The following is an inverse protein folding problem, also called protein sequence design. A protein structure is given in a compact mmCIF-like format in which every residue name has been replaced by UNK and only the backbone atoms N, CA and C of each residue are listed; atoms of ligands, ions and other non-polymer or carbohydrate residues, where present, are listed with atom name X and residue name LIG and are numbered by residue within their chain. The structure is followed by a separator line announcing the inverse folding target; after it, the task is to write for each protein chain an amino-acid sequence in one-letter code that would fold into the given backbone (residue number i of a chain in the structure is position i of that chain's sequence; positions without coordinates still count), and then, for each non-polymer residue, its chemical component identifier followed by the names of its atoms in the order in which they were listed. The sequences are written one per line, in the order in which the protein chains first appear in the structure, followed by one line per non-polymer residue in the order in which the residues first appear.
data_IF_025592648434
#
_entry.id   IF_025592648434
#
_cell.length_a   1.000
_cell.length_b   1.000
_cell.length_c   1.000
_cell.angle_alpha   90.00
_cell.angle_beta   90.00
_cell.angle_gamma   90.00
#
_symmetry.space_group_name_H-M   'P 1'
#
loop_
_entity.id
_entity.type
_entity.pdbx_description
1 polymer ?
#
# COMPACT_ATOMS: atom_id res chain seq x y z
N UNK A 1 -19.66 -32.04 36.61
CA UNK A 1 -19.20 -33.25 37.27
C UNK A 1 -17.80 -33.43 37.44
N UNK A 2 -17.09 -33.09 38.68
CA UNK A 2 -16.23 -33.65 39.45
C UNK A 2 -15.30 -34.14 38.71
N UNK A 3 -13.73 -33.64 38.43
CA UNK A 3 -12.73 -33.10 39.73
C UNK A 3 -11.65 -34.50 39.76
N UNK A 4 -10.51 -34.20 39.66
CA UNK A 4 -9.12 -34.24 40.44
C UNK A 4 -8.24 -35.27 40.40
N UNK A 5 -7.55 -35.85 40.29
CA UNK A 5 -6.37 -35.31 41.47
C UNK A 5 -4.77 -35.38 41.12
N UNK A 6 -3.97 -34.71 41.42
CA UNK A 6 -2.68 -34.93 41.98
C UNK A 6 -2.09 -35.98 41.88
N UNK A 7 -0.40 -36.10 41.94
CA UNK A 7 0.39 -35.33 43.07
C UNK A 7 2.03 -36.29 42.66
N UNK A 8 2.91 -35.57 43.37
CA UNK A 8 3.54 -35.54 44.09
C UNK A 8 4.90 -36.27 43.50
N UNK A 9 6.07 -36.58 44.04
CA UNK A 9 7.21 -35.63 45.13
C UNK A 9 8.25 -36.47 44.90
N UNK A 10 9.47 -35.45 45.62
CA UNK A 10 10.65 -36.57 46.50
C UNK A 10 11.48 -37.22 45.21
N UNK A 11 12.83 -37.33 45.28
CA UNK A 11 14.06 -37.05 46.62
C UNK A 11 15.46 -36.85 45.86
N UNK A 12 15.74 -35.95 47.12
CA UNK A 12 17.01 -35.12 47.45
C UNK A 12 18.02 -36.66 47.96
N UNK A 13 19.40 -36.58 47.17
CA UNK A 13 20.60 -36.80 48.06
C UNK A 13 21.37 -36.09 48.05
N UNK A 14 21.67 -35.64 49.20
CA UNK A 14 23.64 -35.05 49.43
C UNK A 14 24.14 -36.00 49.87
N UNK A 15 25.35 -35.32 48.94
CA UNK A 15 26.20 -36.34 49.59
C UNK A 15 27.42 -35.15 49.42
N UNK A 16 28.12 -34.77 51.01
CA UNK A 16 29.14 -34.12 50.94
C UNK A 16 30.35 -34.68 51.66
N UNK A 17 31.65 -34.75 51.29
CA UNK A 17 33.21 -34.57 52.06
C UNK A 17 34.29 -33.82 51.84
N UNK A 18 34.44 -32.92 52.57
CA UNK A 18 35.52 -32.32 53.10
C UNK A 18 36.80 -32.33 52.37
N UNK A 19 37.39 -31.30 52.24
CA UNK A 19 38.72 -30.96 53.18
C UNK A 19 39.92 -31.14 52.60
N UNK A 20 40.70 -30.79 51.70
CA UNK A 20 42.26 -30.38 51.92
C UNK A 20 42.78 -28.85 52.00
N UNK A 21 43.27 -28.48 52.88
CA UNK A 21 44.01 -26.73 52.95
C UNK A 21 45.48 -27.08 52.38
N UNK A 22 45.54 -26.40 51.50
CA UNK A 22 46.93 -25.51 51.13
C UNK A 22 47.09 -24.06 50.07
N UNK A 23 47.83 -23.43 50.70
CA UNK A 23 47.88 -21.87 50.86
C UNK A 23 49.10 -21.94 49.27
N UNK A 24 48.57 -20.26 48.82
CA UNK A 24 49.46 -19.12 48.11
C UNK A 24 49.12 -19.17 47.09
N UNK A 25 48.64 -17.42 47.09
CA UNK A 25 48.77 -16.37 46.13
C UNK A 25 48.25 -16.36 44.72
N UNK A 26 47.75 -14.75 44.60
CA UNK A 26 46.42 -14.57 43.79
C UNK A 26 47.37 -14.13 42.26
N UNK A 27 46.84 -15.43 41.63
CA UNK A 27 46.69 -15.10 40.46
C UNK A 27 45.55 -14.74 39.59
N UNK A 28 46.09 -13.30 38.83
CA UNK A 28 45.15 -12.29 38.23
C UNK A 28 44.42 -13.29 37.44
N UNK A 29 43.13 -12.89 37.05
CA UNK A 29 42.19 -13.43 36.40
C UNK A 29 42.18 -12.50 35.18
N UNK A 30 42.96 -12.72 33.84
CA UNK A 30 42.69 -12.49 32.64
C UNK A 30 41.28 -12.53 32.24
N UNK A 31 40.83 -11.63 32.16
CA UNK A 31 39.25 -11.88 31.28
C UNK A 31 39.14 -11.93 30.29
N UNK A 32 39.36 -13.26 30.09
CA UNK A 32 39.23 -13.92 28.09
C UNK A 32 37.86 -12.98 27.38
N UNK A 33 38.33 -11.59 26.78
CA UNK A 33 37.56 -11.29 25.61
C UNK A 33 36.91 -12.97 25.07
N UNK A 34 36.09 -12.75 24.94
CA UNK A 34 35.21 -13.25 24.23
C UNK A 34 35.11 -12.92 22.84
N UNK A 35 36.35 -13.11 21.98
CA UNK A 35 35.68 -13.14 20.97
C UNK A 35 34.51 -13.50 20.00
N UNK A 36 34.52 -11.87 19.40
CA UNK A 36 32.98 -11.66 18.76
C UNK A 36 32.53 -12.97 17.46
N UNK A 37 31.53 -13.64 17.55
CA UNK A 37 31.60 -14.88 16.52
C UNK A 37 31.82 -14.30 15.70
N UNK A 38 32.41 -15.77 15.09
CA UNK A 38 33.24 -15.61 13.57
C UNK A 38 32.30 -15.43 12.75
N UNK A 39 32.39 -14.89 11.30
CA UNK A 39 31.19 -14.30 11.04
C UNK A 39 31.26 -15.79 9.64
N UNK A 40 29.43 -16.42 10.07
CA UNK A 40 29.31 -17.15 8.98
C UNK A 40 30.14 -17.25 7.27
N UNK A 41 30.90 -18.63 7.40
CA UNK A 41 32.22 -18.88 6.13
C UNK A 41 31.00 -19.20 4.89
N UNK A 42 30.22 -18.05 4.49
CA UNK A 42 29.38 -18.15 2.71
C UNK A 42 28.49 -16.92 3.18
N UNK A 43 28.18 -16.84 1.59
CA UNK A 43 27.37 -15.54 1.53
C UNK A 43 25.75 -15.81 2.32
N UNK A 44 25.50 -14.53 2.68
CA UNK A 44 24.48 -14.78 3.33
C UNK A 44 23.07 -15.09 2.34
N UNK A 45 21.89 -15.61 2.47
CA UNK A 45 20.88 -16.34 1.58
C UNK A 45 19.60 -15.36 2.05
N UNK A 46 19.41 -14.93 1.65
CA UNK A 46 17.67 -13.82 1.40
C UNK A 46 16.92 -14.72 0.52
N UNK A 47 15.48 -14.47 1.49
CA UNK A 47 14.75 -14.66 0.58
C UNK A 47 13.55 -13.62 0.44
N UNK A 48 13.12 -13.11 -1.04
CA UNK A 48 11.93 -12.17 -0.88
C UNK A 48 10.75 -12.67 -1.56
N UNK A 49 9.68 -12.43 -1.13
CA UNK A 49 8.42 -12.29 -1.50
C UNK A 49 8.23 -11.19 -2.26
N UNK A 50 7.62 -11.67 -3.57
CA UNK A 50 6.75 -10.14 -4.07
C UNK A 50 5.98 -10.49 -5.21
N UNK A 51 5.16 -9.98 -5.17
CA UNK A 51 4.02 -10.23 -6.75
C UNK A 51 4.39 -9.60 -8.20
N UNK A 52 5.23 -8.21 -7.69
CA UNK A 52 5.32 -7.58 -8.86
C UNK A 52 6.48 -8.90 -9.97
N UNK A 53 6.44 -8.39 -11.43
CA UNK A 53 7.20 -9.18 -12.21
C UNK A 53 7.97 -9.18 -12.90
N UNK A 54 9.10 -10.22 -12.97
CA UNK A 54 10.41 -10.26 -13.06
C UNK A 54 11.49 -9.55 -12.29
N UNK A 55 11.09 -9.68 -11.12
CA UNK A 55 11.85 -9.30 -9.46
C UNK A 55 13.04 -10.21 -9.69
N UNK A 56 13.09 -11.53 -10.03
CA UNK A 56 13.95 -12.30 -10.25
C UNK A 56 15.05 -11.78 -10.94
N UNK A 57 14.62 -11.30 -12.27
CA UNK A 57 15.89 -10.33 -13.08
C UNK A 57 17.18 -9.09 -12.37
N UNK A 58 16.04 -8.76 -11.71
CA UNK A 58 16.56 -7.50 -10.70
C UNK A 58 16.90 -8.09 -9.61
N UNK A 59 16.87 -9.32 -8.50
CA UNK A 59 17.73 -9.70 -7.83
C UNK A 59 19.48 -10.40 -8.25
N UNK A 60 19.14 -10.98 -9.70
CA UNK A 60 19.99 -11.43 -10.52
C UNK A 60 21.13 -10.75 -10.39
N UNK A 61 20.64 -8.89 -10.91
CA UNK A 61 21.96 -8.26 -10.86
C UNK A 61 22.29 -7.83 -9.80
N UNK A 62 21.84 -7.62 -8.68
CA UNK A 62 21.94 -7.66 -7.12
C UNK A 62 23.35 -8.98 -6.90
N UNK A 63 22.54 -10.43 -7.34
CA UNK A 63 23.54 -11.54 -6.96
C UNK A 63 24.78 -11.75 -7.94
N UNK A 64 25.22 -10.73 -8.86
CA UNK A 64 25.96 -10.43 -9.62
C UNK A 64 27.04 -9.37 -8.90
N UNK A 65 26.67 -8.33 -8.45
CA UNK A 65 27.65 -7.42 -7.81
C UNK A 65 28.04 -7.88 -6.51
N UNK A 66 27.15 -8.36 -5.54
CA UNK A 66 27.14 -8.81 -4.35
C UNK A 66 27.51 -10.11 -4.19
N UNK A 67 28.69 -10.84 -4.21
CA UNK A 67 28.60 -12.27 -3.94
C UNK A 67 28.15 -12.86 -2.51
N UNK A 68 28.47 -12.05 -1.89
CA UNK A 68 28.38 -11.93 -0.02
C UNK A 68 26.95 -12.08 0.44
N UNK A 69 26.04 -11.03 -0.84
CA UNK A 69 24.64 -11.34 0.09
C UNK A 69 23.77 -11.73 -1.37
N UNK A 70 23.37 -12.77 -1.07
CA UNK A 70 22.42 -13.73 -2.28
C UNK A 70 20.82 -13.33 -1.61
N UNK A 71 20.37 -13.07 -2.70
CA UNK A 71 18.34 -13.05 -2.63
C UNK A 71 17.84 -13.97 -3.68
N UNK A 72 17.01 -14.84 -3.31
CA UNK A 72 16.32 -15.58 -3.95
C UNK A 72 14.39 -14.79 -4.01
N UNK A 73 13.92 -14.98 -5.12
CA UNK A 73 12.94 -14.45 -5.33
C UNK A 73 12.05 -15.22 -5.03
N UNK A 74 10.59 -15.11 -4.84
CA UNK A 74 9.84 -15.97 -4.45
C UNK A 74 8.23 -15.24 -4.58
N UNK A 75 7.79 -15.44 -6.10
CA UNK A 75 6.51 -15.30 -6.50
C UNK A 75 5.14 -15.24 -6.04
N UNK A 76 4.92 -14.49 -5.03
CA UNK A 76 3.13 -14.68 -4.62
C UNK A 76 2.19 -14.24 -5.54
N UNK A 77 0.67 -14.00 -5.06
CA UNK A 77 -0.19 -13.55 -5.41
C UNK A 77 -0.16 -12.01 -4.48
N UNK A 78 -0.70 -10.71 -5.05
CA UNK A 78 -0.92 -9.41 -4.70
C UNK A 78 -2.06 -9.23 -3.31
N UNK A 79 -1.99 -7.79 -3.37
CA UNK A 79 -3.22 -7.54 -2.29
C UNK A 79 -3.41 -8.36 -0.71
N UNK A 80 -4.83 -8.44 -0.97
CA UNK A 80 -4.96 -9.16 0.50
C UNK A 80 -4.72 -10.76 1.31
N UNK A 81 -4.55 -11.67 -0.08
CA UNK A 81 -4.05 -12.65 -0.19
C UNK A 81 -2.08 -12.91 0.66
N UNK A 82 -1.98 -11.66 0.00
CA UNK A 82 -0.10 -11.72 0.60
C UNK A 82 -0.33 -11.08 1.42
N UNK A 83 -0.31 -10.23 1.89
CA UNK A 83 -0.74 -9.71 3.51
C UNK A 83 -1.25 -11.07 4.61
N UNK A 84 -2.62 -11.98 4.13
CA UNK A 84 -2.76 -12.53 4.76
C UNK A 84 -1.52 -14.22 5.09
N UNK A 85 -0.89 -14.25 3.88
CA UNK A 85 0.11 -15.65 3.90
C UNK A 85 1.20 -14.90 4.64
N UNK A 86 1.55 -13.82 4.63
CA UNK A 86 2.78 -13.43 5.14
C UNK A 86 2.67 -13.17 7.01
N UNK A 87 1.39 -12.74 7.01
CA UNK A 87 0.97 -12.88 8.40
C UNK A 87 1.13 -14.49 9.28
N UNK A 88 0.50 -15.20 8.23
CA UNK A 88 0.32 -16.93 8.81
C UNK A 88 1.67 -16.99 8.79
N UNK A 89 3.08 -16.85 7.88
CA UNK A 89 4.44 -17.59 7.96
C UNK A 89 4.90 -16.51 9.27
N UNK A 90 4.72 -15.66 9.35
CA UNK A 90 5.28 -14.83 10.11
C UNK A 90 4.78 -15.59 11.42
N UNK A 91 3.72 -15.65 12.04
CA UNK A 91 3.34 -16.14 13.24
C UNK A 91 3.75 -17.98 13.43
N UNK A 92 4.29 -18.74 12.19
CA UNK A 92 4.19 -19.73 12.20
C UNK A 92 5.78 -19.85 12.39
N UNK A 93 6.52 -18.47 12.74
CA UNK A 93 8.16 -18.34 12.42
C UNK A 93 8.80 -18.62 11.47
N UNK A 94 8.17 -18.82 10.27
CA UNK A 94 9.01 -19.05 9.16
C UNK A 94 8.58 -18.04 7.99
N UNK A 95 8.88 -16.89 8.38
CA UNK A 95 7.95 -15.92 6.86
C UNK A 95 9.85 -16.12 6.34
N UNK A 96 9.53 -15.08 5.07
CA UNK A 96 10.95 -14.52 4.43
C UNK A 96 11.61 -13.59 4.95
N UNK A 97 12.59 -13.08 4.24
CA UNK A 97 13.63 -11.94 4.98
C UNK A 97 13.19 -11.03 4.61
N UNK A 98 12.43 -10.82 3.28
CA UNK A 98 11.70 -9.58 2.73
C UNK A 98 10.78 -9.58 1.91
N UNK A 99 9.66 -8.88 2.35
CA UNK A 99 8.30 -8.65 1.69
C UNK A 99 8.03 -7.62 1.06
N UNK A 100 7.33 -7.88 -0.17
CA UNK A 100 6.82 -6.47 -0.76
C UNK A 100 5.49 -6.37 0.18
N UNK A 101 4.99 -5.22 0.32
CA UNK A 101 4.10 -4.97 1.41
C UNK A 101 3.38 -3.61 1.29
N UNK A 102 2.08 -3.72 0.65
CA UNK A 102 1.39 -2.87 0.48
C UNK A 102 1.16 -1.93 1.34
N UNK A 103 1.58 -0.45 1.63
CA UNK A 103 0.85 0.55 2.50
C UNK A 103 0.01 0.67 3.39
N UNK A 104 -0.83 -0.19 3.50
CA UNK A 104 -2.54 -0.45 3.90
C UNK A 104 -2.14 -1.58 5.14
N UNK A 105 -0.95 -2.52 4.78
CA UNK A 105 -0.95 -3.71 5.61
C UNK A 105 0.19 -3.65 6.22
N UNK A 106 1.04 -2.53 6.80
CA UNK A 106 2.38 -2.17 7.34
C UNK A 106 2.04 -2.24 8.60
N UNK A 107 0.17 -1.59 9.05
CA UNK A 107 0.18 -1.37 10.50
C UNK A 107 -0.18 -2.83 11.16
N UNK A 108 -0.90 -3.57 9.96
CA UNK A 108 -1.17 -4.84 10.64
C UNK A 108 -0.04 -5.84 10.91
N UNK A 109 1.08 -5.68 10.20
CA UNK A 109 2.72 -6.27 10.23
C UNK A 109 3.11 -5.93 11.42
N UNK A 110 3.07 -4.58 11.20
CA UNK A 110 4.19 -3.62 12.60
C UNK A 110 2.84 -4.12 14.24
N UNK A 111 1.87 -4.24 14.28
CA UNK A 111 0.75 -5.03 15.40
C UNK A 111 1.26 -6.44 15.23
N UNK A 112 1.63 -7.12 14.80
CA UNK A 112 1.86 -9.03 14.86
C UNK A 112 3.22 -8.79 14.62
N UNK A 113 4.05 -7.78 15.06
CA UNK A 113 5.39 -8.12 15.74
C UNK A 113 5.98 -8.75 14.10
N UNK A 114 5.61 -9.00 13.09
CA UNK A 114 5.93 -8.93 11.81
C UNK A 114 7.29 -9.00 10.85
N UNK A 115 7.06 -7.13 10.85
CA UNK A 115 8.53 -6.62 10.42
C UNK A 115 9.02 -6.14 11.10
N UNK A 116 10.41 -5.62 10.59
CA UNK A 116 11.72 -5.27 11.79
C UNK A 116 11.16 -3.61 11.48
N UNK A 117 11.94 -2.87 12.27
CA UNK A 117 11.99 -1.58 12.54
C UNK A 117 13.49 -1.28 11.92
N UNK A 118 13.79 -0.17 10.64
CA UNK A 118 14.82 -0.77 10.33
C UNK A 118 14.86 1.10 9.67
N UNK A 119 14.85 2.11 10.86
CA UNK A 119 15.14 3.37 11.06
C UNK A 119 16.59 4.09 10.98
N UNK A 120 17.44 3.04 11.58
CA UNK A 120 18.83 2.75 11.65
C UNK A 120 19.32 2.66 10.34
N UNK A 121 19.03 1.82 9.66
CA UNK A 121 19.27 1.41 8.06
C UNK A 121 18.86 2.15 6.75
N UNK A 122 18.18 2.89 7.51
CA UNK A 122 17.26 4.03 6.36
C UNK A 122 17.79 5.39 6.73
N UNK A 123 18.43 5.81 7.54
CA UNK A 123 18.18 6.80 8.06
C UNK A 123 18.89 8.50 6.40
N UNK A 124 19.56 7.51 5.60
CA UNK A 124 20.47 8.58 4.93
C UNK A 124 19.50 8.73 3.28
N UNK A 125 18.19 7.98 3.40
CA UNK A 125 17.77 7.72 2.12
C UNK A 125 16.06 8.23 2.16
N UNK A 126 15.97 8.31 3.27
CA UNK A 126 14.34 9.50 3.54
C UNK A 126 14.49 10.33 2.23
N UNK A 127 15.02 11.63 2.01
CA UNK A 127 15.18 12.78 1.08
C UNK A 127 15.05 12.32 -0.71
N UNK A 128 14.87 10.64 -0.46
CA UNK A 128 14.89 10.45 -2.17
C UNK A 128 13.31 10.17 -2.15
N UNK A 129 12.25 10.09 -1.28
CA UNK A 129 11.08 10.02 -1.24
C UNK A 129 10.08 11.14 -1.19
N UNK A 130 8.99 10.89 -2.18
CA UNK A 130 7.89 12.65 -1.08
C UNK A 130 7.45 12.12 0.64
N UNK A 131 7.04 13.77 1.04
CA UNK A 131 6.92 13.63 2.34
C UNK A 131 6.23 12.81 2.34
N UNK A 132 4.75 12.64 1.80
CA UNK A 132 3.72 11.62 2.05
C UNK A 132 3.45 10.53 2.21
N UNK A 133 4.26 10.01 1.03
CA UNK A 133 4.46 8.88 0.65
C UNK A 133 5.67 8.20 1.71
N UNK A 134 6.30 8.77 2.19
CA UNK A 134 7.67 8.44 3.29
C UNK A 134 6.84 8.29 4.60
N UNK A 135 5.43 9.01 4.77
CA UNK A 135 4.67 8.42 6.02
C UNK A 135 3.66 7.43 6.12
N UNK A 136 3.47 6.74 5.30
CA UNK A 136 3.09 5.79 4.97
C UNK A 136 3.70 4.14 5.37
N UNK A 137 5.41 4.57 5.40
CA UNK A 137 6.05 3.40 5.58
C UNK A 137 6.33 3.98 7.60
N UNK A 138 6.51 4.82 8.16
CA UNK A 138 6.67 5.47 9.31
C UNK A 138 5.84 5.34 9.97
N UNK A 139 4.21 5.40 9.72
CA UNK A 139 2.96 4.65 10.49
C UNK A 139 2.23 6.12 11.45
N UNK A 140 3.10 7.23 11.60
CA UNK A 140 3.00 8.72 12.01
C UNK A 140 4.02 8.23 13.49
N UNK A 141 5.10 7.72 13.47
CA UNK A 141 5.72 7.22 14.68
C UNK A 141 7.52 7.73 14.33
N UNK A 142 8.34 7.33 14.97
CA UNK A 142 9.69 7.49 14.80
C UNK A 142 10.44 6.48 14.15
N UNK A 143 9.80 5.13 14.00
CA UNK A 143 10.13 3.79 13.09
C UNK A 143 10.14 4.14 11.90
N UNK A 144 10.59 3.43 11.03
CA UNK A 144 10.51 2.81 9.68
C UNK A 144 10.73 1.61 9.22
N UNK A 145 9.21 1.49 8.72
CA UNK A 145 8.62 -0.27 8.88
C UNK A 145 9.08 -0.49 7.46
N UNK A 146 8.97 -0.17 6.39
CA UNK A 146 9.60 -0.52 5.23
C UNK A 146 10.05 0.67 4.55
N UNK A 147 11.12 0.25 2.80
CA UNK A 147 11.35 1.04 2.07
C UNK A 147 10.41 1.50 0.51
N UNK A 148 9.88 2.78 0.84
CA UNK A 148 8.67 2.56 -0.52
C UNK A 148 9.80 2.00 -1.75
N UNK A 149 8.69 1.46 -2.39
CA UNK A 149 8.94 0.75 -3.57
C UNK A 149 8.13 1.45 -4.96
N UNK A 150 7.08 1.58 -4.76
CA UNK A 150 6.34 1.88 -5.65
C UNK A 150 5.26 3.18 -5.44
N UNK A 151 4.36 3.78 -5.60
CA UNK A 151 3.78 5.04 -5.93
C UNK A 151 2.10 4.46 -6.91
N UNK A 152 1.20 5.05 -5.73
CA UNK A 152 -0.11 5.04 -6.58
C UNK A 152 -0.88 6.36 -6.74
N UNK A 153 -0.21 7.25 -7.00
CA UNK A 153 -0.94 9.08 -7.05
C UNK A 153 -1.97 8.50 -8.17
N UNK A 154 -2.95 9.19 -7.25
CA UNK A 154 -4.37 9.29 -8.62
C UNK A 154 -4.32 10.31 -9.34
N UNK A 155 -4.52 9.59 -10.59
CA UNK A 155 -5.24 11.03 -11.79
C UNK A 155 -6.51 10.63 -12.18
N UNK A 156 -6.78 11.56 -13.23
CA UNK A 156 -8.01 11.15 -14.31
C UNK A 156 -7.59 10.78 -15.44
N UNK A 157 -7.88 9.73 -15.71
CA UNK A 157 -8.04 8.80 -17.17
C UNK A 157 -9.58 9.12 -17.65
N UNK A 158 -9.16 9.56 -18.76
CA UNK A 158 -10.18 10.03 -19.69
C UNK A 158 -10.30 9.64 -21.38
N UNK A 159 -11.74 9.05 -22.05
CA UNK A 159 -11.44 9.33 -23.47
C UNK A 159 -11.44 10.48 -24.56
N UNK A 160 -10.08 11.04 -24.64
CA UNK A 160 -10.17 12.04 -25.23
C UNK A 160 -10.63 12.35 -26.40
N UNK A 161 -11.07 10.93 -27.18
CA UNK A 161 -11.78 11.05 -28.77
C UNK A 161 -13.73 11.58 -28.00
N UNK A 162 -13.81 10.77 -26.91
CA UNK A 162 -15.13 11.04 -27.03
C UNK A 162 -15.40 12.35 -26.15
N UNK A 163 -14.75 13.04 -25.24
CA UNK A 163 -14.39 14.22 -24.77
C UNK A 163 -14.41 15.19 -26.04
N UNK A 164 -13.87 14.84 -27.01
CA UNK A 164 -14.22 15.91 -28.09
C UNK A 164 -15.35 15.71 -29.28
N UNK A 165 -15.76 14.15 -28.99
CA UNK A 165 -17.23 14.17 -29.93
C UNK A 165 -18.57 15.03 -29.00
N UNK A 166 -18.17 14.79 -27.87
CA UNK A 166 -19.23 15.16 -27.31
C UNK A 166 -19.07 16.71 -26.73
N UNK A 167 -17.81 17.21 -26.94
CA UNK A 167 -17.83 19.13 -26.79
C UNK A 167 -17.93 19.05 -25.00
N UNK A 168 -17.10 18.08 -24.24
CA UNK A 168 -16.34 18.02 -22.65
C UNK A 168 -15.52 18.71 -22.54
N UNK A 169 -15.11 19.74 -21.66
CA UNK A 169 -13.88 20.08 -21.56
C UNK A 169 -13.11 19.21 -20.42
N UNK A 170 -12.18 18.72 -20.22
CA UNK A 170 -11.35 18.02 -19.39
C UNK A 170 -11.78 18.72 -18.02
N UNK A 171 -12.55 18.25 -17.19
CA UNK A 171 -12.81 19.06 -15.65
C UNK A 171 -11.96 19.45 -14.47
N UNK A 172 -11.69 20.60 -14.07
CA UNK A 172 -10.51 20.60 -13.49
C UNK A 172 -11.15 20.61 -11.47
N UNK A 173 -12.53 20.71 -11.44
CA UNK A 173 -13.63 20.22 -10.67
C UNK A 173 -14.20 19.31 -10.25
N UNK A 174 -14.50 18.76 -9.03
CA UNK A 174 -16.00 17.86 -9.31
C UNK A 174 -17.19 18.80 -9.58
N UNK A 175 -16.92 19.69 -9.42
CA UNK A 175 -18.80 19.86 -9.82
C UNK A 175 -18.59 20.07 -11.36
N UNK A 176 -17.46 20.42 -12.08
CA UNK A 176 -16.91 20.66 -13.49
C UNK A 176 -17.64 19.05 -13.40
N UNK A 177 -16.70 18.18 -13.24
CA UNK A 177 -16.97 16.61 -13.65
C UNK A 177 -18.64 16.38 -13.36
N UNK A 178 -19.26 16.71 -12.49
CA UNK A 178 -20.77 16.53 -12.30
C UNK A 178 -21.46 16.81 -13.40
N UNK A 179 -21.38 18.23 -13.98
CA UNK A 179 -22.14 18.35 -15.22
C UNK A 179 -21.36 18.17 -16.36
N UNK A 180 -20.12 17.52 -16.62
CA UNK A 180 -20.13 16.66 -17.87
C UNK A 180 -20.66 15.49 -17.67
N UNK A 181 -20.40 15.09 -16.28
CA UNK A 181 -21.92 13.54 -16.19
C UNK A 181 -23.09 13.65 -17.05
N UNK A 182 -23.72 14.86 -16.28
CA UNK A 182 -25.52 15.10 -16.99
C UNK A 182 -24.95 15.31 -18.08
N UNK A 183 -24.52 15.69 -18.91
CA UNK A 183 -23.85 16.18 -20.13
C UNK A 183 -23.64 15.32 -20.97
N UNK A 184 -22.86 13.91 -20.85
CA UNK A 184 -22.62 12.35 -21.59
C UNK A 184 -23.79 11.92 -21.29
N UNK A 185 -24.84 12.03 -19.95
CA UNK A 185 -26.41 11.24 -20.47
C UNK A 185 -27.53 11.73 -21.57
N UNK A 186 -27.26 13.07 -21.48
CA UNK A 186 -28.19 13.95 -22.41
C UNK A 186 -28.31 13.80 -23.48
N UNK A 187 -26.56 13.59 -24.26
CA UNK A 187 -25.66 13.26 -25.56
C UNK A 187 -26.03 12.39 -25.76
N UNK A 188 -25.91 11.11 -24.76
CA UNK A 188 -25.93 9.21 -24.94
C UNK A 188 -26.30 8.69 -23.69
N UNK A 189 -27.52 8.42 -23.91
CA UNK A 189 -28.13 7.49 -22.69
C UNK A 189 -27.84 6.17 -22.28
N UNK A 190 -26.99 5.48 -23.42
CA UNK A 190 -26.18 4.68 -23.29
C UNK A 190 -24.70 4.19 -22.39
N UNK A 191 -24.00 5.86 -22.17
CA UNK A 191 -22.94 6.19 -22.13
C UNK A 191 -22.90 6.84 -20.71
N UNK A 192 -22.18 6.97 -19.55
CA UNK A 192 -21.70 7.27 -18.47
C UNK A 192 -20.56 8.07 -18.71
N UNK A 193 -20.21 9.39 -17.60
CA UNK A 193 -18.91 10.04 -17.51
C UNK A 193 -17.69 9.30 -16.66
N UNK A 194 -18.36 8.41 -15.65
CA UNK A 194 -17.15 6.91 -14.90
C UNK A 194 -18.48 6.17 -14.14
N UNK A 195 -17.85 5.54 -13.48
CA UNK A 195 -18.72 4.49 -12.61
C UNK A 195 -18.03 4.50 -11.10
N UNK A 196 -18.79 4.11 -9.98
CA UNK A 196 -18.19 4.22 -8.73
C UNK A 196 -18.50 2.49 -8.64
N UNK A 197 -17.37 2.19 -7.66
CA UNK A 197 -17.24 0.79 -7.33
C UNK A 197 -17.27 0.53 -6.33
N UNK A 198 -18.46 -0.46 -6.08
CA UNK A 198 -18.28 -0.73 -4.21
C UNK A 198 -17.63 -1.86 -3.78
N UNK A 199 -17.24 -2.10 -4.84
CA UNK A 199 -16.00 -3.44 -4.34
C UNK A 199 -14.34 -2.97 -4.59
N UNK A 200 -14.30 -1.91 -4.43
CA UNK A 200 -13.19 -1.22 -4.74
C UNK A 200 -12.88 0.05 -3.62
N UNK A 201 -12.63 -0.80 -2.38
CA UNK A 201 -12.35 0.30 -0.98
C UNK A 201 -10.95 1.29 -1.09
N UNK A 202 -10.64 0.74 -2.14
CA UNK A 202 -8.67 1.41 -2.26
C UNK A 202 -9.51 2.39 -3.17
N UNK A 203 -9.84 2.54 -4.13
CA UNK A 203 -10.58 3.91 -5.42
C UNK A 203 -10.79 4.79 -3.89
N UNK A 204 -11.64 4.12 -3.28
CA UNK A 204 -12.56 5.12 -1.97
C UNK A 204 -11.43 5.59 -1.52
N UNK A 205 -10.84 5.33 -0.83
CA UNK A 205 -9.68 5.44 -0.10
C UNK A 205 -8.74 6.75 -0.59
N UNK A 206 -8.53 6.62 -1.55
CA UNK A 206 -7.66 7.76 -2.36
C UNK A 206 -8.67 8.92 -2.54
N UNK A 207 -10.23 9.07 -2.91
CA UNK A 207 -10.84 10.05 -3.45
C UNK A 207 -10.52 10.79 -1.78
N UNK A 208 -10.88 9.87 -0.70
CA UNK A 208 -11.09 10.78 0.73
C UNK A 208 -9.88 11.16 0.77
N UNK A 209 -8.33 10.74 0.50
CA UNK A 209 -7.03 11.29 1.32
C UNK A 209 -7.19 12.93 0.43
N UNK A 210 -7.41 12.76 -1.08
CA UNK A 210 -7.12 14.02 -1.89
C UNK A 210 -8.10 14.85 -1.13
N UNK A 211 -9.47 14.63 -0.42
CA UNK A 211 -10.41 15.59 0.27
C UNK A 211 -9.99 16.02 1.18
N UNK A 212 -8.93 15.32 2.00
CA UNK A 212 -8.34 15.56 3.20
C UNK A 212 -8.81 14.69 4.43
N UNK A 213 -8.97 13.60 4.31
CA UNK A 213 -9.37 13.05 5.20
C UNK A 213 -8.22 12.20 5.93
N UNK A 214 -8.68 11.92 7.06
CA UNK A 214 -7.68 11.27 8.55
C UNK A 214 -8.44 10.09 9.09
N UNK A 215 -8.00 9.32 8.47
CA UNK A 215 -8.93 7.67 8.94
C UNK A 215 -8.15 7.34 10.13
N UNK A 216 -7.05 7.33 10.98
CA UNK A 216 -6.42 6.90 11.21
C UNK A 216 -5.10 7.95 12.24
N UNK A 217 -5.18 7.55 13.50
CA UNK A 217 -3.77 8.29 14.00
C UNK A 217 -3.41 7.77 15.41
N UNK A 218 -2.49 7.86 16.00
CA UNK A 218 -1.85 7.63 16.89
C UNK A 218 -1.76 9.08 18.20
N UNK A 219 -2.44 8.57 19.14
CA UNK A 219 -2.61 9.78 20.37
C UNK A 219 -1.91 8.83 21.48
N UNK A 220 -0.61 9.13 21.58
CA UNK A 220 0.29 8.38 22.59
C UNK A 220 0.10 6.93 22.59
N UNK A 221 -0.66 6.28 23.49
CA UNK A 221 -0.37 4.55 23.23
C UNK A 221 -2.01 4.69 22.60
N UNK A 222 -2.73 5.62 22.33
CA UNK A 222 -4.20 5.08 22.12
C UNK A 222 -4.21 5.83 20.36
N UNK A 223 -5.19 4.58 19.97
CA UNK A 223 -5.87 4.99 18.55
C UNK A 223 -7.13 6.07 18.07
N UNK A 224 -6.90 6.95 17.58
CA UNK A 224 -8.18 7.83 17.16
C UNK A 224 -8.67 7.32 15.99
N UNK A 225 -9.73 6.78 16.17
CA UNK A 225 -10.66 6.21 14.46
C UNK A 225 -11.47 7.25 14.23
N UNK A 226 -11.55 7.60 12.92
CA UNK A 226 -12.55 8.99 12.36
C UNK A 226 -12.70 8.76 10.65
N UNK A 227 -13.19 7.58 10.62
CA UNK A 227 -13.40 7.06 9.15
C UNK A 227 -14.60 7.80 8.66
N UNK A 228 -15.20 8.15 9.51
CA UNK A 228 -16.64 8.91 9.30
C UNK A 228 -16.05 10.42 9.75
N UNK A 229 -15.15 10.98 8.92
CA UNK A 229 -14.94 12.04 9.26
C UNK A 229 -15.87 12.86 8.21
N UNK A 230 -15.80 14.73 7.70
CA UNK A 230 -16.59 15.53 7.10
C UNK A 230 -15.86 15.33 5.64
N UNK A 231 -14.75 14.92 5.67
CA UNK A 231 -14.28 14.99 3.94
C UNK A 231 -14.60 13.42 3.54
N UNK A 232 -14.61 12.38 4.51
CA UNK A 232 -14.99 11.30 4.13
C UNK A 232 -16.75 11.00 3.45
N UNK A 233 -16.99 12.04 4.64
CA UNK A 233 -18.51 11.50 4.06
C UNK A 233 -19.02 12.76 2.64
N UNK A 234 -18.01 13.78 2.68
CA UNK A 234 -17.80 14.62 1.00
C UNK A 234 -18.17 14.33 0.12
N UNK A 235 -17.57 13.10 0.14
CA UNK A 235 -16.42 12.09 -1.04
C UNK A 235 -17.64 11.29 -1.17
N UNK A 236 -18.51 10.59 -0.21
CA UNK A 236 -19.87 9.51 -0.06
C UNK A 236 -20.77 10.35 -0.73
N UNK A 237 -21.31 11.44 0.27
CA UNK A 237 -22.21 12.20 -0.66
C UNK A 237 -22.07 12.69 -1.75
N UNK A 238 -21.29 13.02 -2.82
CA UNK A 238 -20.96 13.31 -3.96
C UNK A 238 -21.24 12.51 -5.13
N UNK A 239 -20.52 11.15 -5.13
CA UNK A 239 -20.59 10.18 -5.40
C UNK A 239 -21.53 9.68 -5.48
N UNK A 240 -22.19 9.02 -4.27
CA UNK A 240 -23.83 8.70 -3.91
C UNK A 240 -25.10 9.84 -4.89
N UNK A 241 -24.62 10.55 -4.64
CA UNK A 241 -25.46 12.17 -5.19
C UNK A 241 -25.69 11.74 -6.99
N UNK A 242 -24.57 11.25 -7.21
CA UNK A 242 -24.49 11.15 -9.05
C UNK A 242 -25.04 9.25 -9.02
N UNK A 243 -24.52 8.66 -8.15
CA UNK A 243 -25.25 7.42 -8.70
C UNK A 243 -26.67 7.42 -8.90
N UNK A 244 -27.06 8.43 -7.69
CA UNK A 244 -28.76 8.33 -7.44
C UNK A 244 -29.26 8.90 -8.49
N UNK A 245 -28.57 9.85 -8.96
CA UNK A 245 -29.55 10.67 -10.30
C UNK A 245 -29.19 9.92 -11.52
N UNK A 246 -28.50 8.96 -11.60
CA UNK A 246 -28.21 7.81 -12.65
C UNK A 246 -27.41 8.63 -13.76
N UNK A 247 -26.48 9.44 -13.18
CA UNK A 247 -25.36 9.80 -14.00
C UNK A 247 -24.48 9.44 -14.05
N UNK A 248 -23.68 8.81 -12.98
CA UNK A 248 -22.39 7.60 -13.42
C UNK A 248 -22.92 6.31 -12.70
N UNK A 249 -22.33 5.23 -13.33
CA UNK A 249 -22.74 4.36 -13.34
C UNK A 249 -22.23 3.10 -12.09
N UNK A 250 -22.70 2.41 -11.33
CA UNK A 250 -22.48 1.68 -10.41
C UNK A 250 -21.49 0.03 -10.72
N UNK A 251 -21.30 0.21 -11.81
CA UNK A 251 -20.68 -1.07 -11.93
C UNK A 251 -19.05 -1.58 -11.43
N UNK A 252 -19.18 -2.36 -10.80
CA UNK A 252 -17.61 -2.78 -9.88
C UNK A 252 -16.34 -2.86 -11.25
N UNK A 253 -15.46 -2.64 -10.48
CA UNK A 253 -14.25 -2.22 -11.60
C UNK A 253 -13.54 -4.02 -11.55
N UNK A 254 -13.15 -3.59 -12.77
CA UNK A 254 -12.25 -4.83 -13.22
C UNK A 254 -12.80 -6.40 -13.73
N UNK A 255 -14.52 -6.25 -13.88
CA UNK A 255 -15.33 -7.07 -14.32
C UNK A 255 -15.27 -7.28 -15.97
N UNK A 256 -15.41 -8.50 -16.87
CA UNK A 256 -15.47 -8.42 -17.80
C UNK A 256 -16.82 -7.62 -18.21
N UNK A 257 -17.63 -7.07 -17.59
CA UNK A 257 -18.66 -6.19 -18.09
C UNK A 257 -17.88 -4.25 -18.28
N UNK A 258 -17.42 -4.32 -17.50
CA UNK A 258 -16.32 -3.23 -16.93
C UNK A 258 -15.50 -3.11 -18.07
N UNK A 259 -14.76 -4.14 -18.47
CA UNK A 259 -13.67 -4.29 -19.53
C UNK A 259 -14.56 -3.87 -20.70
N UNK A 260 -15.90 -4.97 -21.14
CA UNK A 260 -16.43 -4.22 -22.19
C UNK A 260 -17.26 -2.38 -22.65
N UNK A 261 -17.21 -2.78 -21.22
CA UNK A 261 -17.86 -0.86 -21.22
C UNK A 261 -16.54 0.15 -21.73
N UNK A 262 -15.13 -0.56 -20.97
CA UNK A 262 -14.14 0.64 -21.81
C UNK A 262 -13.64 0.24 -23.00
N UNK A 263 -14.07 -0.43 -24.00
CA UNK A 263 -13.74 -0.98 -25.20
C UNK A 263 -14.85 -0.49 -25.84
N UNK A 264 -15.70 -0.53 -25.35
CA UNK A 264 -17.03 0.22 -26.35
C UNK A 264 -17.01 1.71 -26.22
N UNK A 265 -16.39 2.28 -25.34
CA UNK A 265 -16.87 4.00 -25.02
C UNK A 265 -17.63 4.10 -24.31
N UNK A 266 -18.72 2.94 -23.61
CA UNK A 266 -19.61 3.50 -22.41
C UNK A 266 -19.67 4.11 -21.38
N UNK A 267 -17.61 4.15 -21.11
CA UNK A 267 -17.40 4.70 -19.93
C UNK A 267 -16.43 5.51 -20.26
N UNK A 268 -16.10 7.30 -19.67
CA UNK A 268 -15.63 7.54 -20.58
C UNK A 268 -14.72 8.19 -19.86
N UNK A 269 -14.24 7.91 -18.57
CA UNK A 269 -13.66 8.77 -17.31
C UNK A 269 -13.32 7.20 -16.24
N UNK A 270 -11.97 7.50 -15.61
CA UNK A 270 -11.63 6.39 -14.55
C UNK A 270 -10.65 7.10 -13.62
N UNK A 271 -11.28 7.72 -12.92
CA UNK A 271 -10.39 8.13 -11.52
C UNK A 271 -9.78 7.03 -11.11
N UNK A 272 -8.10 7.30 -11.41
CA UNK A 272 -7.54 5.51 -10.83
C UNK A 272 -6.11 6.23 -10.74
N UNK A 273 -5.08 5.06 -10.18
CA UNK A 273 -3.50 5.71 -9.94
C UNK A 273 -2.52 5.63 -11.51
N UNK A 274 -1.79 5.78 -11.38
CA UNK A 274 -0.61 6.03 -12.40
C UNK A 274 -0.09 4.60 -13.04
N UNK A 275 -1.12 3.47 -12.32
CA UNK A 275 -0.50 1.55 -13.06
C UNK A 275 -1.61 2.01 -13.48
N UNK A 276 -3.02 2.95 -14.53
CA UNK A 276 -4.08 2.61 -14.72
C UNK A 276 -3.16 1.93 -16.10
N UNK A 277 -2.64 2.48 -17.06
CA UNK A 277 -2.11 2.22 -18.28
C UNK A 277 -2.30 0.64 -18.28
N UNK A 278 -1.17 0.21 -18.22
CA UNK A 278 -1.32 -1.31 -17.74
C UNK A 278 -2.56 -1.96 -17.61
N UNK A 279 -3.13 -1.83 -16.91
CA UNK A 279 -4.91 -1.97 -16.93
C UNK A 279 -5.29 -1.95 -18.19
N UNK A 280 -5.46 -0.35 -18.50
CA UNK A 280 -6.01 -0.16 -20.03
C UNK A 280 -5.71 -1.25 -20.82
N UNK A 281 -4.43 -0.86 -20.93
CA UNK A 281 -3.93 -1.88 -22.05
C UNK A 281 -4.03 -3.50 -22.14
N UNK A 282 -4.35 -3.86 -20.50
CA UNK A 282 -4.91 -5.44 -20.51
C UNK A 282 -6.51 -5.28 -21.42
N UNK A 283 -7.24 -4.29 -20.33
CA UNK A 283 -8.46 -4.89 -20.22
C UNK A 283 -9.28 -3.95 -21.47
N UNK A 284 -8.61 -3.27 -21.80
CA UNK A 284 -9.05 -1.95 -23.04
C UNK A 284 -8.75 -2.14 -24.42
N UNK A 285 -7.94 -3.33 -24.74
CA UNK A 285 -6.79 -2.89 -26.09
C UNK A 285 -7.17 -2.38 -27.20
N UNK A 286 -8.53 -1.88 -27.59
CA UNK A 286 -9.42 -1.45 -28.55
C UNK A 286 -9.50 0.33 -28.46
N UNK A 287 -9.28 0.60 -27.10
CA UNK A 287 -9.12 1.81 -26.78
C UNK A 287 -8.01 2.36 -26.60
N UNK A 288 -7.12 1.35 -27.13
CA UNK A 288 -5.26 2.46 -27.14
C UNK A 288 -4.95 2.99 -28.13
N UNK A 289 -4.47 4.11 -27.77
CA UNK A 289 -4.29 6.21 -28.13
C UNK A 289 -5.69 6.52 -28.02
N UNK A 290 -6.74 6.35 -27.35
CA UNK A 290 -7.60 7.11 -27.43
C UNK A 290 -7.80 7.74 -26.26
N UNK A 291 -7.24 7.41 -25.08
CA UNK A 291 -7.34 7.86 -23.49
C UNK A 291 -5.92 8.97 -23.29
N UNK A 292 -6.12 9.78 -22.75
CA UNK A 292 -5.30 10.76 -22.36
C UNK A 292 -5.32 10.93 -20.48
N UNK A 293 -4.41 11.34 -19.58
CA UNK A 293 -4.16 11.45 -18.27
C UNK A 293 -4.50 13.21 -18.34
N UNK A 294 -4.87 13.53 -16.79
CA UNK A 294 -5.05 14.51 -16.47
C UNK A 294 -5.24 14.73 -14.54
N UNK A 295 -4.27 15.64 -13.89
CA UNK A 295 -4.66 15.41 -12.96
C UNK A 295 -6.31 15.48 -12.26
N UNK A 296 -6.60 14.51 -10.94
CA UNK A 296 -7.79 14.32 -10.42
C UNK A 296 -8.60 16.27 -10.30
N UNK A 297 -9.47 16.04 -10.86
CA UNK A 297 -10.92 17.34 -10.49
C UNK A 297 -10.54 17.99 -8.83
N UNK A 298 -10.74 18.99 -8.70
CA UNK A 298 -10.33 19.49 -7.23
C UNK A 298 -11.41 20.00 -6.45
N UNK A 299 -11.86 20.08 -5.05
CA UNK A 299 -13.00 20.36 -4.40
C UNK A 299 -12.78 21.73 -4.66
N UNK A 300 -12.38 22.26 -4.79
CA UNK A 300 -12.15 23.83 -4.74
C UNK A 300 -11.42 24.48 -6.01
N UNK A 301 -11.92 25.37 -6.63
CA UNK A 301 -10.71 25.99 -7.43
C UNK A 301 -9.06 26.60 -7.13
N UNK A 302 -8.18 26.12 -7.88
CA UNK A 302 -6.96 26.73 -7.55
C UNK A 302 -6.61 25.51 -6.49
N UNK A 303 -7.12 24.57 -5.96
CA UNK A 303 -6.25 23.60 -5.13
C UNK A 303 -5.60 22.40 -6.08
N UNK A 304 -4.75 22.01 -5.49
CA UNK A 304 -3.54 20.87 -6.10
C UNK A 304 -3.57 19.52 -4.83
N UNK A 305 -4.12 19.04 -5.08
CA UNK A 305 -4.18 17.58 -4.60
C UNK A 305 -4.65 16.26 -5.16
N UNK A 306 -4.09 15.26 -4.70
CA UNK A 306 -4.29 13.88 -5.07
C UNK A 306 -4.35 12.69 -3.84
N UNK A 307 -4.44 11.36 -4.04
CA UNK A 307 -4.45 10.50 -2.97
C UNK A 307 -4.11 9.53 -4.21
N UNK A 308 -3.61 8.44 -2.62
CA UNK A 308 -3.04 7.05 -3.03
C UNK A 308 -4.19 5.54 -2.99
N UNK A 309 -3.84 5.15 -4.35
CA UNK A 309 -4.74 3.99 -4.53
C UNK A 309 -3.61 2.87 -4.70
N UNK A 310 -3.44 2.45 -3.77
CA UNK A 310 -2.45 1.15 -3.64
C UNK A 310 -1.13 1.73 -3.85
N UNK A 311 0.11 0.92 -4.05
CA UNK A 311 1.25 1.15 -3.60
C UNK A 311 1.95 0.27 -2.80
N UNK A 312 3.19 0.44 -2.71
CA UNK A 312 3.77 -0.73 -1.97
C UNK A 312 5.47 -0.38 -1.44
N UNK A 313 5.70 -0.90 -0.38
CA UNK A 313 7.29 -0.81 0.16
C UNK A 313 7.64 -2.63 0.33
N UNK A 314 9.49 -2.61 0.35
CA UNK A 314 9.95 -3.82 0.68
C UNK A 314 10.35 -3.75 2.19
N UNK A 315 9.81 -4.44 2.77
CA UNK A 315 9.72 -4.58 4.43
C UNK A 315 10.05 -5.52 4.53
N UNK A 316 11.31 -5.49 6.02
CA UNK A 316 12.46 -6.26 6.24
C UNK A 316 11.31 -6.99 7.79
N UNK A 317 11.65 -8.53 7.22
CA UNK A 317 10.96 -9.51 8.44
C UNK A 317 11.65 -9.33 9.72
N UNK A 318 10.92 -8.94 11.06
CA UNK A 318 11.18 -9.18 12.30
C UNK A 318 11.84 -10.10 12.52
N UNK A 319 11.51 -11.24 11.75
CA UNK A 319 12.79 -12.50 12.44
C UNK A 319 13.65 -13.19 11.97
N UNK A 320 14.07 -12.21 10.66
CA UNK A 320 15.06 -12.61 9.63
C UNK A 320 16.61 -12.35 10.62
N UNK A 321 17.21 -13.06 10.52
CA UNK A 321 19.01 -12.69 11.20
C UNK A 321 19.76 -11.86 10.58
N UNK A 322 19.35 -11.46 9.10
CA UNK A 322 19.86 -10.61 8.88
C UNK A 322 19.63 -9.26 8.31
N UNK A 323 19.18 -8.92 9.30
CA UNK A 323 18.10 -7.27 9.26
C UNK A 323 18.78 -6.65 7.99
N UNK A 324 20.32 -6.34 8.61
CA UNK A 324 21.23 -5.53 8.17
C UNK A 324 21.39 -5.81 6.54
N UNK A 325 21.47 -6.79 6.51
CA UNK A 325 21.69 -7.73 4.72
C UNK A 325 20.53 -7.19 3.98
N UNK A 326 19.38 -7.70 4.59
CA UNK A 326 18.26 -7.39 3.88
C UNK A 326 17.78 -5.89 3.71
N UNK A 327 18.03 -4.96 4.59
CA UNK A 327 18.07 -3.57 4.57
C UNK A 327 18.44 -3.00 3.65
N UNK A 328 20.03 -3.25 3.21
CA UNK A 328 20.96 -3.01 2.04
C UNK A 328 20.30 -3.42 0.58
N UNK A 329 19.97 -4.48 0.55
CA UNK A 329 19.49 -4.76 -0.63
C UNK A 329 18.31 -4.20 -1.02
N UNK A 330 17.43 -4.09 0.40
CA UNK A 330 15.98 -3.16 0.27
C UNK A 330 16.07 -2.09 -0.70
N UNK A 331 17.13 -1.07 0.28
CA UNK A 331 17.68 0.14 -0.17
C UNK A 331 18.30 0.27 -1.37
N UNK A 332 19.25 -0.42 -1.89
CA UNK A 332 19.55 -1.18 -3.16
C UNK A 332 18.32 -1.15 -4.11
N UNK A 333 17.45 -1.51 -3.78
CA UNK A 333 16.26 -2.06 -5.15
C UNK A 333 15.98 -0.84 -5.13
N UNK A 334 15.24 0.35 -4.14
CA UNK A 334 14.38 1.24 -3.76
C UNK A 334 15.61 2.35 -4.50
N UNK A 335 16.37 2.69 -4.62
CA UNK A 335 16.80 4.40 -4.54
C UNK A 335 18.87 4.44 -5.85
N UNK A 336 18.66 2.84 -6.35
CA UNK A 336 19.83 2.54 -7.26
C UNK A 336 19.59 3.63 -7.83
N UNK A 337 20.02 4.24 -9.38
CA UNK A 337 19.38 4.45 -10.66
C UNK A 337 19.29 3.49 -11.30
N UNK A 338 20.44 2.30 -11.43
CA UNK A 338 19.92 1.11 -12.11
C UNK A 338 18.96 0.12 -11.55
N UNK A 339 18.74 0.13 -10.68
CA UNK A 339 17.80 -1.12 -10.15
C UNK A 339 16.27 -0.31 -9.92
N UNK A 340 16.48 0.91 -10.19
CA UNK A 340 15.19 1.84 -10.58
C UNK A 340 14.47 1.93 -11.72
N UNK A 341 15.88 2.23 -13.16
CA UNK A 341 15.48 1.50 -14.04
C UNK A 341 14.86 0.45 -14.27
N UNK A 342 15.86 -0.69 -14.03
CA UNK A 342 15.24 -2.30 -13.84
C UNK A 342 13.72 -2.38 -13.40
N UNK A 343 13.41 -1.79 -11.98
CA UNK A 343 11.78 -2.00 -11.82
C UNK A 343 10.97 -1.33 -12.92
N UNK A 344 11.20 -0.14 -13.39
CA UNK A 344 10.31 0.88 -14.45
C UNK A 344 10.45 -0.43 -16.16
N UNK A 345 11.42 -0.84 -16.33
CA UNK A 345 11.30 -1.53 -17.85
C UNK A 345 10.68 -3.09 -17.75
N UNK A 346 11.24 -3.65 -16.24
CA UNK A 346 11.04 -5.31 -16.13
C UNK A 346 10.00 -5.49 -15.20
N UNK A 347 10.06 -4.53 -14.21
CA UNK A 347 8.44 -4.83 -13.38
C UNK A 347 7.62 -3.81 -13.87
N UNK A 348 7.31 -3.04 -14.59
CA UNK A 348 6.62 -2.27 -15.39
C UNK A 348 6.01 -1.43 -13.89
N UNK A 349 6.97 -1.02 -12.95
CA UNK A 349 6.48 -0.40 -11.51
C UNK A 349 6.76 1.12 -11.99
N UNK A 350 5.88 1.98 -11.40
CA UNK A 350 6.21 3.44 -11.10
C UNK A 350 7.10 3.51 -9.80
N UNK A 351 7.94 3.83 -9.96
CA UNK A 351 9.13 3.63 -8.82
C UNK A 351 8.44 5.08 -7.63
N UNK A 352 8.70 4.67 -6.12
CA UNK A 352 8.46 5.51 -5.64
C UNK A 352 9.59 6.81 -5.07
N UNK A 353 10.70 6.25 -5.90
CA UNK A 353 11.78 7.60 -5.46
C UNK A 353 11.68 8.55 -6.21
N UNK A 354 11.64 10.07 -5.78
CA UNK A 354 11.05 10.87 -6.60
C UNK A 354 12.35 11.63 -7.88
N UNK A 355 13.67 11.31 -7.99
CA UNK A 355 14.57 11.19 -8.93
C UNK A 355 14.16 10.16 -10.18
N UNK A 356 13.72 8.73 -9.43
CA UNK A 356 13.41 8.23 -10.72
C UNK A 356 11.36 8.70 -11.78
N UNK A 357 11.25 9.19 -10.98
CA UNK A 357 10.01 9.70 -11.54
C UNK A 357 9.74 10.76 -12.11
N UNK A 358 10.55 11.42 -12.22
CA UNK A 358 11.19 12.90 -13.35
C UNK A 358 12.04 12.68 -14.07
N UNK A 359 12.90 11.31 -14.21
CA UNK A 359 13.57 10.46 -15.42
C UNK A 359 12.96 9.31 -16.18
N UNK A 360 11.59 9.25 -15.86
CA UNK A 360 10.60 8.14 -16.75
C UNK A 360 11.14 9.29 -18.40
N UNK A 361 11.42 8.42 -19.28
CA UNK A 361 11.34 8.54 -20.63
C UNK A 361 10.36 8.40 -21.17
N UNK A 362 9.73 7.58 -22.26
CA UNK A 362 8.37 7.91 -23.12
C UNK A 362 7.11 7.75 -22.45
N UNK A 363 6.15 8.31 -22.38
CA UNK A 363 4.84 7.91 -22.06
C UNK A 363 4.52 6.22 -22.34
N UNK A 364 3.65 5.63 -21.00
CA UNK A 364 3.29 4.50 -21.67
C UNK A 364 2.61 3.79 -23.11
N UNK A 365 2.82 3.18 -24.02
CA UNK A 365 2.38 2.69 -25.03
C UNK A 365 0.81 3.17 -25.33
N UNK A 366 0.20 2.85 -24.23
CA UNK A 366 -1.17 3.29 -24.65
C UNK A 366 -1.36 4.52 -24.45
N UNK A 367 -0.90 5.22 -24.07
CA UNK A 367 -0.87 7.03 -24.01
C UNK A 367 -0.16 7.40 -24.90
N UNK A 368 0.83 6.73 -25.62
CA UNK A 368 1.85 7.74 -26.90
C UNK A 368 1.14 8.92 -27.47
N UNK A 369 0.20 9.15 -27.56
CA UNK A 369 -0.24 10.85 -27.81
C UNK A 369 -0.25 11.58 -26.86
N UNK A 370 0.32 11.30 -25.56
CA UNK A 370 0.46 11.94 -24.64
C UNK A 370 1.86 12.13 -24.20
N UNK A 371 2.78 12.61 -24.78
CA UNK A 371 4.40 12.85 -23.92
C UNK A 371 4.82 13.17 -23.02
N UNK A 372 3.79 14.23 -21.98
CA UNK A 372 4.08 14.91 -20.94
C UNK A 372 3.50 14.02 -19.55
N UNK A 373 3.28 12.79 -19.93
CA UNK A 373 2.53 11.78 -18.95
C UNK A 373 3.24 11.60 -17.78
N UNK A 374 4.39 11.26 -17.85
CA UNK A 374 4.98 11.12 -16.85
C UNK A 374 5.66 12.35 -15.96
N UNK A 375 5.49 13.53 -16.56
CA UNK A 375 5.70 14.94 -16.01
C UNK A 375 4.49 14.84 -15.19
N UNK A 376 3.70 14.60 -15.52
CA UNK A 376 2.21 15.08 -15.00
C UNK A 376 1.76 14.01 -13.57
N UNK A 377 2.50 13.06 -13.86
CA UNK A 377 2.58 11.82 -13.07
C UNK A 377 3.16 12.35 -11.60
N UNK A 378 4.73 12.50 -12.16
CA UNK A 378 4.95 13.09 -10.82
C UNK A 378 4.62 14.58 -10.58
N UNK A 379 4.08 15.36 -10.96
CA UNK A 379 3.60 16.44 -10.61
C UNK A 379 2.32 16.19 -9.66
N UNK A 380 1.49 15.27 -10.18
CA UNK A 380 0.62 14.85 -9.06
C UNK A 380 1.32 13.97 -7.77
N UNK A 381 1.97 12.67 -7.93
CA UNK A 381 2.53 12.50 -6.94
C UNK A 381 3.60 13.37 -5.96
N UNK A 382 4.23 14.25 -6.02
CA UNK A 382 4.05 15.59 -5.08
C UNK A 382 3.60 15.67 -4.36
N UNK A 383 1.92 15.87 -4.70
CA UNK A 383 1.08 16.34 -4.15
C UNK A 383 -0.10 15.54 -3.66
N UNK A 384 0.50 14.53 -4.11
CA UNK A 384 -0.57 13.37 -2.99
C UNK A 384 -0.66 13.13 -1.78
N UNK A 385 -1.66 13.02 -1.00
CA UNK A 385 -1.63 13.03 0.61
C UNK A 385 -1.94 11.72 0.63
N UNK A 386 -1.11 11.26 1.54
CA UNK A 386 -1.54 9.85 2.24
C UNK A 386 -2.28 9.70 3.66
N UNK A 387 -2.60 9.01 4.52
CA UNK A 387 -2.50 8.87 5.65
C UNK A 387 -2.50 7.84 7.01
N UNK A 388 -2.19 7.48 7.55
CA UNK A 388 -2.35 6.31 8.56
C UNK A 388 -3.28 5.45 8.62
N UNK A 389 -2.88 4.08 8.55
CA UNK A 389 -3.80 3.13 7.80
C UNK A 389 -3.82 2.43 9.28
N UNK A 390 -4.64 2.04 9.52
CA UNK A 390 -5.35 1.17 10.93
C UNK A 390 -4.70 -0.04 11.27
N UNK A 391 -4.31 -0.86 12.08
CA UNK A 391 -3.77 -2.00 12.14
C UNK A 391 -4.84 -3.42 11.80
N UNK A 392 -5.79 -2.68 11.62
CA UNK A 392 -7.18 -3.90 11.02
C UNK A 392 -8.07 -2.77 10.17
N UNK A 393 -7.29 -2.90 9.09
CA UNK A 393 -8.15 -2.07 7.54
C UNK A 393 -8.61 -2.89 6.50
N UNK A 394 -8.51 -4.26 6.66
CA UNK A 394 -9.07 -5.07 5.84
C UNK A 394 -10.48 -5.37 6.33
N UNK A 395 -10.81 -5.11 7.95
CA UNK A 395 -12.16 -5.16 8.34
C UNK A 395 -13.02 -3.73 8.14
N UNK A 396 -12.10 -2.45 7.80
CA UNK A 396 -12.83 -1.46 7.58
C UNK A 396 -12.92 -1.44 5.92
N UNK A 397 -11.96 -2.18 4.52
CA UNK A 397 -12.19 -2.33 3.64
C UNK A 397 -13.34 -3.39 3.84
N UNK A 398 -13.97 -4.24 4.22
CA UNK A 398 -14.77 -5.14 4.22
C UNK A 398 -16.33 -4.90 4.47
N UNK A 399 -16.00 -4.13 5.67
CA UNK A 399 -17.50 -3.17 6.10
C UNK A 399 -18.10 -1.94 4.64
N UNK A 400 -16.47 -1.39 3.84
CA UNK A 400 -17.01 -0.72 2.46
C UNK A 400 -17.70 -1.58 1.55
N UNK A 401 -17.40 -2.50 1.56
CA UNK A 401 -17.87 -3.36 0.87
C UNK A 401 -19.29 -3.92 0.62
N UNK A 402 -19.24 -4.37 2.21
CA UNK A 402 -20.88 -4.49 2.62
C UNK A 402 -21.74 -3.43 2.72
N UNK A 403 -21.48 -2.20 3.19
CA UNK A 403 -22.27 -1.47 3.27
C UNK A 403 -22.26 -0.65 2.29
N UNK A 404 -21.77 0.11 1.03
CA UNK A 404 -21.65 0.43 0.13
C UNK A 404 -22.25 -0.54 -1.10
N UNK A 405 -22.33 -1.51 -1.08
CA UNK A 405 -23.28 -2.61 -1.76
C UNK A 405 -24.59 -2.11 -1.74
N UNK A 406 -25.25 -1.87 -0.18
CA UNK A 406 -26.23 -1.99 0.23
C UNK A 406 -26.91 -0.45 -0.27
N UNK A 407 -25.83 0.67 -0.05
CA UNK A 407 -26.13 1.85 -0.49
C UNK A 407 -26.62 1.88 -2.12
N UNK A 408 -25.18 1.47 -2.74
CA UNK A 408 -26.18 1.75 -4.49
C UNK A 408 -27.04 0.55 -4.95
N UNK A 409 -27.44 0.10 -4.12
CA UNK A 409 -28.76 -0.29 -4.07
C UNK A 409 -30.27 0.36 -3.67
N UNK A 410 -30.18 1.45 -2.99
CA UNK A 410 -31.12 2.28 -2.31
C UNK A 410 -31.25 1.66 -0.74
N UNK A 411 -30.45 0.90 -0.43
CA UNK A 411 -31.34 0.25 1.12
C UNK A 411 -30.86 1.22 2.19
N UNK A 412 -29.61 2.12 2.00
CA UNK A 412 -29.14 3.11 3.21
C UNK A 412 -28.59 4.10 2.15
N UNK A 413 -27.83 5.16 3.12
CA UNK A 413 -27.20 6.14 2.22
C UNK A 413 -26.02 6.02 1.95
N UNK A 414 -25.07 6.56 1.66
CA UNK A 414 -23.61 6.47 1.35
C UNK A 414 -23.03 7.50 2.62
N UNK A 415 -23.60 7.95 3.08
CA UNK A 415 -23.57 8.61 4.73
C UNK A 415 -23.43 7.44 5.30
N UNK A 416 -24.53 6.78 5.95
CA UNK A 416 -24.64 5.87 6.51
C UNK A 416 -23.70 4.92 5.87
N UNK A 417 -23.38 4.20 4.46
CA UNK A 417 -22.48 3.59 4.47
C UNK A 417 -21.04 3.62 5.48
N UNK A 418 -20.26 5.21 5.09
CA UNK A 418 -19.13 5.48 6.00
C UNK A 418 -19.34 5.07 7.57
N UNK A 419 -20.48 5.47 7.72
CA UNK A 419 -20.86 5.26 9.63
C UNK A 419 -20.67 4.25 9.81
N UNK A 420 -21.46 2.76 8.78
CA UNK A 420 -21.18 1.49 9.13
C UNK A 420 -19.36 0.78 9.05
N UNK A 421 -18.71 1.80 7.81
CA UNK A 421 -17.40 1.29 7.94
C UNK A 421 -16.59 2.28 9.29
N UNK A 422 -17.19 2.83 10.02
CA UNK A 422 -16.19 3.77 10.88
C UNK A 422 -16.35 2.56 12.35
N UNK A 423 -18.02 2.10 12.61
CA UNK A 423 -18.96 1.27 13.56
C UNK A 423 -18.10 0.23 13.38
N UNK A 424 -17.93 -0.65 12.26
CA UNK A 424 -16.83 -2.04 12.51
C UNK A 424 -15.65 -2.07 12.88
N UNK A 425 -15.15 -0.84 12.27
CA UNK A 425 -13.48 -0.95 12.27
C UNK A 425 -13.39 -0.63 14.29
N UNK A 426 -14.48 0.01 14.73
CA UNK A 426 -13.82 0.10 16.11
C UNK A 426 -14.40 -0.92 16.91
N UNK A 427 -15.47 -1.80 16.25
CA UNK A 427 -15.37 -2.46 17.39
C UNK A 427 -14.94 -4.21 17.11
N UNK A 428 -13.99 -3.90 16.06
CA UNK A 428 -13.25 -4.84 15.72
C UNK A 428 -11.86 -4.76 16.34
N UNK A 429 -11.60 -3.08 16.51
CA UNK A 429 -9.96 -2.76 17.22
C UNK A 429 -10.49 -3.12 18.67
N UNK A 430 -11.46 -2.59 19.51
CA UNK A 430 -12.08 -2.78 20.85
C UNK A 430 -11.60 -4.34 21.07
N UNK A 431 -12.07 -4.91 20.32
CA UNK A 431 -12.65 -6.85 20.92
C UNK A 431 -11.13 -7.11 20.50
N UNK A 432 -10.02 -6.63 19.47
CA UNK A 432 -8.84 -6.94 19.50
C UNK A 432 -7.97 -6.00 21.05
N UNK A 433 -8.10 -5.61 21.82
CA UNK A 433 -7.80 -4.93 22.69
C UNK A 433 -6.65 -3.99 22.33
N UNK A 434 -7.24 -3.26 21.53
CA UNK A 434 -6.31 -1.56 21.32
C UNK A 434 -7.32 -0.61 22.05
N UNK A 435 -6.57 -0.05 22.78
CA UNK A 435 -6.87 1.16 23.27
C UNK A 435 -7.84 2.14 22.28
N UNK A 436 -8.86 2.79 22.22
CA UNK A 436 -9.55 3.83 21.34
C UNK A 436 -10.14 5.17 21.77
N UNK A 437 -8.94 6.25 21.74
CA UNK A 437 -8.83 7.40 22.35
C UNK A 437 -10.52 8.14 21.75
N UNK A 438 -10.93 9.03 22.49
CA UNK A 438 -12.92 9.01 22.73
C UNK A 438 -12.36 10.27 21.93
#
# INVERSE_FOLDING_TARGET
MRANRLGAALAVVLTATLASCGSSEPARSTEEAQSPAAAAKGPVKLTYWTWAPNMDKIAAVWNQSHPDIQITVSKQAGGDDAAAKFLTAAKAGNPPDLVQAEYQHLPSFVAADAVADIKAETASIKGEFAEGLWGLVTLGTEGVYGIPQDSGPMMLFYRKDLFDKYGIAVPKTWQEYADAARTVREKDPKAYLGTFSSKDPGAFTGLAQQAGAQWWSISGESWKVNIADEPTRKVADYWGGLVKEGVIDDMPFFTPEWNKALNDGKLLTWPSAVWAPGVLASNAPKAKGKWAAAPLPQWNAGENASGFWGGSSTAVSAKTPNKAAAAQFATWMNTDPAALDLLVKEAAIYPAATKAQSSLGQAPDYFSGQPDFWQQAAAVSAVARGFTFGPNVGVTYNAFKDNFDKAVQNKSSFSDAVQGMQDATVADMRKSGFQIAS
#
